data_IF_603051786077
#
_entry.id   IF_603051786077
#
_cell.length_a   1.000
_cell.length_b   1.000
_cell.length_c   1.000
_cell.angle_alpha   90.00
_cell.angle_beta   90.00
_cell.angle_gamma   90.00
#
_symmetry.space_group_name_H-M   'P 1'
#
loop_
_entity.id
_entity.type
_entity.pdbx_description
1 polymer ?
#
# COMPACT_ATOMS: atom_id res chain seq x y z
N UNK A 1 20.22 -2.13 1.44
CA UNK A 1 19.03 -1.63 2.14
C UNK A 1 19.17 -2.63 3.05
N UNK A 2 18.52 -2.12 4.60
CA UNK A 2 18.22 -2.64 5.65
C UNK A 2 17.62 -3.35 5.39
N UNK A 3 17.58 -4.78 6.01
CA UNK A 3 16.87 -5.95 5.92
C UNK A 3 15.45 -5.96 6.79
N UNK A 4 16.50 -5.18 7.89
CA UNK A 4 15.61 -5.26 9.26
C UNK A 4 14.17 -4.25 8.77
N UNK A 5 14.39 -2.88 8.48
CA UNK A 5 13.83 -1.93 7.95
C UNK A 5 12.61 -2.33 6.91
N UNK A 6 13.36 -3.65 5.58
CA UNK A 6 12.16 -3.84 4.71
C UNK A 6 11.24 -4.87 5.62
N UNK A 7 12.20 -5.48 6.22
CA UNK A 7 10.90 -6.52 7.00
C UNK A 7 9.83 -5.79 7.49
N UNK A 8 10.63 -4.74 8.55
CA UNK A 8 9.40 -3.86 9.29
C UNK A 8 8.02 -3.44 8.20
N UNK A 9 8.37 -2.94 6.83
CA UNK A 9 7.52 -2.01 6.38
C UNK A 9 6.68 -3.22 5.51
N UNK A 10 7.09 -4.64 5.53
CA UNK A 10 6.57 -5.71 4.66
C UNK A 10 5.36 -6.30 5.84
N UNK A 11 6.01 -6.06 7.06
CA UNK A 11 5.19 -6.75 8.43
C UNK A 11 3.71 -5.49 8.14
N UNK A 12 3.68 -4.60 7.80
CA UNK A 12 2.92 -3.67 8.05
C UNK A 12 1.62 -3.82 6.70
N UNK A 13 2.24 -4.39 5.49
CA UNK A 13 1.82 -4.14 4.32
C UNK A 13 1.01 -5.32 4.90
N UNK A 14 1.60 -6.71 5.25
CA UNK A 14 1.27 -7.77 5.28
C UNK A 14 0.08 -7.52 6.31
N UNK A 15 -0.10 -6.90 7.20
CA UNK A 15 -1.55 -6.42 7.71
C UNK A 15 -2.56 -5.99 7.55
N UNK A 16 -2.28 -4.67 6.83
CA UNK A 16 -3.66 -4.61 5.76
C UNK A 16 -4.58 -5.43 4.87
N UNK A 17 -6.10 -5.23 5.83
CA UNK A 17 -7.31 -6.26 5.60
C UNK A 17 -7.65 -6.63 3.83
N UNK A 18 -7.97 -7.51 3.79
CA UNK A 18 -8.56 -7.76 2.07
C UNK A 18 -10.10 -6.61 2.44
N UNK A 19 -10.22 -5.45 1.20
CA UNK A 19 -11.45 -4.79 1.16
C UNK A 19 -10.30 -3.48 1.92
N UNK A 20 -9.61 -2.86 1.95
CA UNK A 20 -8.84 -2.04 2.70
C UNK A 20 -7.99 -1.51 1.83
N UNK A 21 -7.24 -0.52 1.47
CA UNK A 21 -5.85 0.32 1.60
C UNK A 21 -4.96 0.91 2.29
N UNK A 22 -3.86 1.33 2.13
CA UNK A 22 -3.07 2.58 2.77
C UNK A 22 -2.15 2.83 2.30
N UNK A 23 -2.00 3.83 2.11
CA UNK A 23 -0.90 4.80 1.81
C UNK A 23 0.54 4.51 1.97
N UNK A 24 1.39 4.79 0.82
CA UNK A 24 3.05 5.01 1.10
C UNK A 24 3.44 5.90 2.42
N UNK A 25 3.04 7.23 2.57
CA UNK A 25 2.78 7.68 3.95
C UNK A 25 2.60 7.09 5.53
N UNK A 26 1.05 6.73 5.02
CA UNK A 26 1.09 6.17 6.23
C UNK A 26 1.61 4.88 6.83
N UNK A 27 1.84 4.42 5.82
CA UNK A 27 2.86 2.81 6.31
C UNK A 27 4.37 3.25 6.76
N UNK A 28 4.57 4.72 6.43
CA UNK A 28 6.14 4.89 6.82
C UNK A 28 5.54 5.78 8.19
N UNK A 29 4.61 6.51 8.34
CA UNK A 29 4.14 6.83 9.40
C UNK A 29 4.41 6.01 11.03
N UNK A 30 3.81 4.47 10.24
CA UNK A 30 3.37 3.67 11.19
C UNK A 30 4.58 3.20 11.45
N UNK A 31 5.56 3.51 11.04
CA UNK A 31 6.93 2.34 11.17
C UNK A 31 8.16 3.36 11.97
N UNK A 32 7.60 5.01 12.20
CA UNK A 32 8.41 6.17 12.76
C UNK A 32 9.25 6.94 12.27
N UNK A 33 8.90 6.92 10.27
CA UNK A 33 9.61 7.23 9.38
C UNK A 33 8.97 7.91 9.07
N UNK A 34 7.80 9.18 8.87
CA UNK A 34 6.71 9.67 8.85
C UNK A 34 7.41 10.34 7.28
N UNK A 35 8.39 10.93 6.98
CA UNK A 35 8.92 11.50 6.16
C UNK A 35 9.03 10.93 4.86
N UNK A 36 9.44 9.48 4.87
CA UNK A 36 9.77 8.67 4.43
C UNK A 36 9.22 7.70 3.65
N UNK A 37 8.01 8.08 2.84
CA UNK A 37 7.14 7.48 1.99
C UNK A 37 8.08 6.96 0.84
N UNK A 38 9.28 7.36 0.18
CA UNK A 38 9.87 7.56 -1.16
C UNK A 38 10.47 5.50 -0.79
N UNK A 39 11.22 5.84 0.60
CA UNK A 39 11.44 4.40 1.16
C UNK A 39 10.49 3.45 0.98
N UNK A 40 9.09 3.37 1.35
CA UNK A 40 8.44 2.79 1.42
C UNK A 40 7.95 1.82 -0.34
N UNK A 41 7.75 2.86 -1.37
CA UNK A 41 7.55 2.43 -2.42
C UNK A 41 9.01 1.74 -3.12
N UNK A 42 10.08 2.20 -2.67
CA UNK A 42 11.48 1.33 -2.96
C UNK A 42 11.14 0.34 -2.27
N UNK A 43 10.73 0.09 -1.67
CA UNK A 43 10.77 -1.56 -0.80
C UNK A 43 9.83 -2.18 -1.53
N UNK A 44 8.68 -1.47 -1.74
CA UNK A 44 7.29 -2.29 -2.42
C UNK A 44 7.78 -2.57 -3.63
N UNK A 45 8.65 -1.95 -4.23
CA UNK A 45 8.46 -2.69 -5.61
C UNK A 45 9.40 -3.93 -6.10
N UNK A 46 10.10 -3.70 -4.58
CA UNK A 46 10.98 -5.49 -4.76
C UNK A 46 10.75 -5.95 -3.99
N UNK A 47 9.37 -6.22 -3.17
CA UNK A 47 8.64 -6.85 -2.10
C UNK A 47 8.72 -8.38 -3.08
N UNK A 48 8.59 -8.81 -4.10
CA UNK A 48 8.52 -10.26 -4.38
C UNK A 48 10.19 -11.15 -3.94
N UNK A 49 11.11 -10.10 -4.17
CA UNK A 49 12.46 -10.51 -2.98
C UNK A 49 12.50 -11.67 -2.04
N UNK A 50 11.32 -10.91 -1.57
CA UNK A 50 11.28 -11.31 0.36
C UNK A 50 10.25 -11.77 0.82
N UNK A 51 9.26 -12.04 -0.16
CA UNK A 51 7.93 -13.17 0.05
C UNK A 51 6.94 -12.29 -0.97
N UNK A 52 5.73 -12.94 -0.48
CA UNK A 52 4.48 -13.07 -1.06
C UNK A 52 3.33 -11.77 -0.24
N UNK A 53 3.50 -10.58 -0.87
CA UNK A 53 2.91 -9.56 0.32
C UNK A 53 1.95 -9.37 -0.59
N UNK A 54 0.26 -8.55 0.15
CA UNK A 54 -0.43 -7.95 -0.60
C UNK A 54 -0.32 -6.21 -1.24
N UNK A 55 0.94 -5.73 -2.21
CA UNK A 55 1.33 -4.67 -2.40
C UNK A 55 0.22 -3.79 -2.80
N UNK A 56 -0.74 -4.63 -3.38
CA UNK A 56 -1.65 -4.04 -4.28
C UNK A 56 -2.47 -3.01 -3.52
N UNK A 57 -2.31 -3.52 -2.02
CA UNK A 57 -3.35 -3.33 -1.10
C UNK A 57 -2.76 -1.34 -0.68
N UNK A 58 -1.44 -1.04 -1.60
CA UNK A 58 -1.05 0.07 -1.13
C UNK A 58 -0.82 1.40 -2.27
N UNK A 59 -1.43 2.34 -1.49
CA UNK A 59 -1.64 3.21 -3.28
C UNK A 59 -0.83 4.66 -2.35
N UNK A 60 -1.01 5.88 -3.14
CA UNK A 60 -0.41 6.77 -3.00
C UNK A 60 -1.83 7.72 -1.98
N UNK A 61 -1.25 9.06 -1.45
CA UNK A 61 -2.23 9.42 -0.28
C UNK A 61 -3.06 10.43 -1.17
N UNK A 62 -3.45 10.72 -2.22
CA UNK A 62 -4.77 10.37 -3.11
C UNK A 62 -5.94 9.13 -3.42
N UNK A 63 -5.22 8.06 -3.41
CA UNK A 63 -6.02 6.77 -3.91
C UNK A 63 -5.38 6.36 -5.40
N UNK A 64 -4.81 7.05 -5.70
CA UNK A 64 -3.94 6.55 -6.79
C UNK A 64 -2.96 5.14 -7.36
N UNK A 65 -3.54 4.30 -8.05
CA UNK A 65 -2.94 2.98 -7.85
C UNK A 65 -1.55 3.00 -9.00
N UNK A 66 -0.70 2.83 -8.65
CA UNK A 66 0.55 2.31 -9.60
C UNK A 66 0.58 2.36 -10.63
N UNK A 67 1.14 3.46 -11.44
CA UNK A 67 1.14 3.96 -12.93
C UNK A 67 1.72 2.69 -14.11
N UNK A 68 2.32 1.90 -13.17
CA UNK A 68 3.06 0.72 -14.15
C UNK A 68 2.02 -0.29 -14.24
N UNK A 69 0.91 -1.08 -13.04
CA UNK A 69 0.63 -2.08 -12.61
C UNK A 69 -0.78 -2.13 -12.36
N UNK A 70 -1.47 -1.96 -13.95
CA UNK A 70 -2.95 -1.76 -14.49
C UNK A 70 -4.06 -2.99 -13.72
N UNK A 71 -2.87 -4.02 -12.96
CA UNK A 71 -4.02 -5.31 -12.74
C UNK A 71 -4.29 -4.88 -11.17
N UNK A 72 -3.47 -3.56 -10.37
CA UNK A 72 -3.83 -3.40 -9.11
C UNK A 72 -5.07 -3.30 -8.51
N UNK A 73 -5.88 -2.16 -9.93
CA UNK A 73 -7.09 -1.70 -9.81
C UNK A 73 -7.93 -3.10 -9.66
N UNK A 74 -7.60 -3.97 -10.59
CA UNK A 74 -8.74 -5.42 -10.71
C UNK A 74 -8.87 -5.95 -9.41
N UNK A 75 -7.43 -6.32 -9.06
CA UNK A 75 -7.57 -7.18 -7.39
C UNK A 75 -7.78 -6.25 -6.50
N UNK A 76 -7.75 -4.98 -6.67
CA UNK A 76 -8.62 -4.37 -5.41
C UNK A 76 -10.34 -4.13 -5.50
N UNK A 77 -10.59 -3.76 -6.46
CA UNK A 77 -12.38 -4.14 -6.84
C UNK A 77 -12.63 -5.45 -6.86
N UNK A 78 -12.17 -6.74 -6.75
CA UNK A 78 -12.20 -7.88 -6.57
C UNK A 78 -12.25 -8.38 -4.91
N UNK A 79 -11.89 -7.21 -3.98
CA UNK A 79 -11.59 -6.88 -3.10
C UNK A 79 -12.59 -6.13 -2.21
N UNK A 80 -13.80 -5.77 -3.24
CA UNK A 80 -14.88 -4.84 -2.92
C UNK A 80 -14.23 -3.59 -2.58
N UNK A 81 -13.29 -3.46 -2.75
CA UNK A 81 -12.65 -1.31 -3.25
C UNK A 81 -13.48 -0.99 -4.16
N UNK A 82 -13.81 0.47 -3.98
CA UNK A 82 -14.56 1.31 -4.58
C UNK A 82 -13.31 2.47 -5.19
N UNK A 83 -14.00 2.55 -6.35
CA UNK A 83 -12.88 3.70 -7.08
C UNK A 83 -14.18 4.68 -7.42
N UNK A 84 -13.39 6.20 -7.39
CA UNK A 84 -14.13 7.26 -7.46
C UNK A 84 -14.08 7.50 -9.38
N UNK A 85 -14.74 8.23 -9.78
CA UNK A 85 -15.02 8.70 -11.05
C UNK A 85 -13.64 9.16 -12.17
N UNK A 86 -12.87 9.61 -10.92
CA UNK A 86 -11.22 10.00 -11.53
C UNK A 86 -10.66 8.95 -11.24
N UNK A 87 -11.26 7.80 -11.32
CA UNK A 87 -10.05 6.60 -11.29
C UNK A 87 -9.31 6.39 -9.76
N UNK A 88 -9.22 7.02 -8.85
CA UNK A 88 -9.09 6.90 -7.65
C UNK A 88 -9.25 6.15 -6.07
N UNK A 89 -9.16 5.39 -5.50
CA UNK A 89 -9.69 4.85 -4.96
C UNK A 89 -11.10 5.75 -3.60
N UNK A 90 -11.71 5.71 -3.10
CA UNK A 90 -12.26 6.22 -2.44
C UNK A 90 -11.68 6.19 -0.62
N UNK A 91 -10.95 6.98 -0.43
CA UNK A 91 -9.86 6.61 0.61
C UNK A 91 -10.80 6.84 2.43
N UNK A 92 -11.98 8.02 1.52
CA UNK A 92 -12.66 8.18 2.97
C UNK A 92 -13.34 7.10 3.88
N UNK A 93 -13.12 6.03 2.68
CA UNK A 93 -14.29 4.88 2.94
C UNK A 93 -13.21 3.62 3.35
N UNK A 94 -12.10 3.81 2.23
CA UNK A 94 -10.83 2.03 2.59
C UNK A 94 -9.88 2.28 3.26
N UNK A 95 -9.12 3.68 3.69
CA UNK A 95 -8.20 3.77 3.84
C UNK A 95 -8.22 2.98 5.65
N UNK A 96 -7.38 2.14 5.45
CA UNK A 96 -6.50 1.57 6.62
C UNK A 96 -5.67 2.17 7.84
N UNK A 97 -5.60 2.68 9.06
CA UNK A 97 -4.59 3.57 9.53
C UNK A 97 -3.90 2.83 10.62
N UNK A 98 -3.71 1.62 10.54
CA UNK A 98 -3.37 0.45 11.26
C UNK A 98 -3.80 0.16 12.85
N UNK A 99 -5.28 0.05 12.33
CA UNK A 99 -6.25 -0.41 13.77
C UNK A 99 -6.69 -2.14 13.88
#
# INVERSE_FOLDING_TARGET
MDEGLVYEILSVVAEIPEGRVCSYGEIARLIGRERNARLVGKVLSNAELYGDYPCHRVVNHAGRTAPHWPEQRTLLEAEGVVFRANGTVDMARFLWRGE
#
